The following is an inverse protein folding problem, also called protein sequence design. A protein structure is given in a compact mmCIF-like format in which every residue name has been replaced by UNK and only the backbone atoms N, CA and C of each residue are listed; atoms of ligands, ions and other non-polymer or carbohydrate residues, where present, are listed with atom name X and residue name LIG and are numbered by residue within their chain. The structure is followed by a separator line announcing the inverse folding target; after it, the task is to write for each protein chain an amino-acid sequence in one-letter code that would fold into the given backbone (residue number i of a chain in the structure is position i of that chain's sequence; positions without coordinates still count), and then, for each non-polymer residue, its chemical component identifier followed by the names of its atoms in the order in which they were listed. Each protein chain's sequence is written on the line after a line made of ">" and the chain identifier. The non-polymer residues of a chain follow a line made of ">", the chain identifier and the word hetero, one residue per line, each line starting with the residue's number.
data_IF_236120967767
#
_entry.id   IF_236120967767
#
_cell.length_a   1.000
_cell.length_b   1.000
_cell.length_c   1.000
_cell.angle_alpha   90.00
_cell.angle_beta   90.00
_cell.angle_gamma   90.00
#
_symmetry.space_group_name_H-M   'P 1'
#
loop_
_entity.id
_entity.type
_entity.pdbx_description
1 polymer ?
#
# COMPACT_ATOMS: atom_id res chain seq x y z
N UNK A 1 59.97 1.93 -41.69
CA UNK A 1 59.71 1.94 -42.76
C UNK A 1 59.35 0.63 -43.11
N UNK A 2 58.21 0.12 -43.13
CA UNK A 2 57.22 -1.13 -43.27
C UNK A 2 56.28 -1.16 -42.72
N UNK A 3 55.14 -1.67 -43.20
CA UNK A 3 53.72 -1.13 -43.52
C UNK A 3 52.52 -1.38 -43.14
N UNK A 4 51.94 -0.76 -43.31
CA UNK A 4 50.26 -1.07 -43.01
C UNK A 4 49.66 -2.10 -43.96
N UNK A 5 48.99 -3.13 -43.84
CA UNK A 5 48.22 -3.58 -44.60
C UNK A 5 47.05 -4.06 -43.87
N UNK A 6 46.28 -3.46 -44.88
CA UNK A 6 44.49 -3.56 -43.98
C UNK A 6 43.71 -4.64 -44.42
N UNK A 7 43.05 -5.65 -43.37
CA UNK A 7 42.06 -6.24 -43.70
C UNK A 7 40.84 -5.91 -43.04
N UNK A 8 39.58 -4.99 -43.33
CA UNK A 8 38.62 -6.41 -43.53
C UNK A 8 38.35 -7.05 -42.21
N UNK A 9 36.59 -6.25 -42.09
CA UNK A 9 35.60 -7.38 -41.49
C UNK A 9 35.40 -8.45 -40.48
N UNK A 10 34.85 -8.41 -39.34
CA UNK A 10 34.39 -9.12 -38.29
C UNK A 10 33.88 -8.33 -37.10
N UNK A 11 32.40 -8.05 -36.57
CA UNK A 11 32.39 -8.32 -35.47
C UNK A 11 30.38 -8.76 -35.53
N UNK A 12 29.92 -9.17 -36.00
CA UNK A 12 28.39 -9.67 -35.31
C UNK A 12 28.89 -10.89 -34.85
N UNK A 13 27.86 -11.10 -33.77
CA UNK A 13 27.56 -12.02 -32.68
C UNK A 13 28.06 -11.74 -31.23
N UNK A 14 27.99 -12.03 -30.17
CA UNK A 14 26.66 -13.25 -29.73
C UNK A 14 26.22 -12.65 -28.50
N UNK A 15 24.98 -12.64 -28.52
CA UNK A 15 24.11 -12.97 -26.97
C UNK A 15 24.03 -14.64 -26.95
N UNK A 16 25.09 -15.05 -26.18
CA UNK A 16 24.83 -16.09 -25.63
C UNK A 16 23.37 -16.58 -24.54
N UNK A 17 22.74 -17.01 -25.28
CA UNK A 17 21.61 -18.04 -24.42
C UNK A 17 22.49 -19.21 -23.20
N UNK A 18 22.46 -19.04 -22.08
CA UNK A 18 23.10 -20.16 -21.45
C UNK A 18 22.26 -21.36 -21.10
N UNK A 19 21.77 -21.87 -21.40
CA UNK A 19 20.74 -23.23 -21.77
C UNK A 19 21.34 -24.28 -20.76
N UNK A 20 21.33 -24.52 -19.57
CA UNK A 20 21.29 -25.58 -18.90
C UNK A 20 20.58 -26.23 -19.27
N UNK A 21 20.98 -27.70 -19.98
CA UNK A 21 20.00 -29.42 -20.14
C UNK A 21 20.50 -30.02 -19.16
N UNK A 22 19.49 -30.27 -18.28
CA UNK A 22 20.19 -31.49 -17.09
C UNK A 22 18.73 -32.48 -18.59
N UNK A 23 19.81 -33.66 -19.16
CA UNK A 23 19.52 -35.30 -19.72
C UNK A 23 19.05 -35.90 -18.38
N UNK A 24 17.52 -35.93 -18.39
CA UNK A 24 17.26 -37.66 -18.00
C UNK A 24 15.27 -37.75 -18.64
N UNK A 25 15.84 -38.49 -20.00
CA UNK A 25 14.21 -39.30 -20.37
C UNK A 25 12.88 -38.99 -20.27
N UNK A 26 12.35 -38.84 -21.45
CA UNK A 26 11.07 -39.62 -21.72
C UNK A 26 10.16 -38.38 -21.73
N UNK A 27 9.06 -38.12 -22.25
CA UNK A 27 8.32 -38.22 -23.90
C UNK A 27 7.66 -37.66 -23.98
N UNK A 28 7.46 -37.12 -25.25
CA UNK A 28 6.11 -36.98 -25.98
C UNK A 28 5.55 -35.46 -26.25
N UNK A 29 5.02 -34.40 -27.05
CA UNK A 29 4.13 -33.89 -27.29
C UNK A 29 4.58 -32.09 -27.33
N UNK A 30 4.82 -31.79 -28.02
CA UNK A 30 4.54 -30.11 -28.48
C UNK A 30 3.01 -30.05 -28.76
N UNK A 31 2.22 -29.38 -28.27
CA UNK A 31 0.97 -29.39 -28.86
C UNK A 31 1.00 -28.05 -29.27
N UNK A 32 1.28 -26.98 -30.63
CA UNK A 32 0.90 -25.81 -30.81
C UNK A 32 -0.80 -25.48 -30.98
N UNK A 33 -1.05 -24.86 -30.10
CA UNK A 33 -2.76 -24.35 -30.01
C UNK A 33 -2.30 -22.64 -30.56
N UNK A 34 -3.21 -23.16 -31.68
CA UNK A 34 -3.63 -21.93 -32.81
C UNK A 34 -5.08 -21.57 -32.06
N UNK A 35 -5.24 -20.22 -31.64
CA UNK A 35 -6.17 -19.79 -32.17
C UNK A 35 -6.99 -18.93 -32.47
N UNK A 36 -7.69 -18.82 -33.33
CA UNK A 36 -8.50 -18.39 -34.37
C UNK A 36 -9.33 -16.91 -33.79
N UNK A 37 -9.03 -16.60 -34.39
CA UNK A 37 -10.77 -15.23 -33.90
C UNK A 37 -12.25 -15.32 -33.97
N UNK A 38 -13.17 -16.37 -33.54
CA UNK A 38 -14.30 -15.41 -33.87
C UNK A 38 -15.24 -14.62 -32.88
N UNK A 39 -15.55 -13.86 -32.84
CA UNK A 39 -16.32 -12.56 -32.27
C UNK A 39 -17.70 -13.30 -32.45
N UNK A 40 -18.73 -13.28 -31.74
CA UNK A 40 -20.46 -12.52 -31.68
C UNK A 40 -20.50 -12.05 -31.26
N UNK A 41 -20.69 -10.93 -32.33
CA UNK A 41 -22.21 -9.71 -31.94
C UNK A 41 -22.97 -9.67 -30.78
N UNK A 42 -23.19 -9.52 -29.64
CA UNK A 42 -24.42 -9.34 -28.84
C UNK A 42 -25.16 -8.09 -29.08
N UNK A 43 -26.77 -8.18 -29.30
CA UNK A 43 -27.73 -7.11 -29.21
C UNK A 43 -27.88 -6.15 -27.93
N UNK A 44 -27.95 -5.11 -27.73
CA UNK A 44 -28.59 -4.52 -26.68
C UNK A 44 -29.63 -4.89 -26.18
N UNK A 45 -30.12 -4.45 -24.72
CA UNK A 45 -31.02 -4.49 -24.53
C UNK A 45 -31.29 -2.85 -24.15
N UNK A 46 -32.89 -2.97 -23.84
CA UNK A 46 -33.35 -1.54 -23.89
C UNK A 46 -33.63 -0.69 -22.34
N UNK A 47 -34.04 0.61 -22.71
CA UNK A 47 -34.43 1.44 -21.81
C UNK A 47 -35.28 1.06 -20.75
N UNK A 48 -34.77 1.82 -19.58
CA UNK A 48 -35.74 1.17 -18.66
C UNK A 48 -36.03 2.48 -17.97
N UNK A 49 -37.40 3.22 -17.76
CA UNK A 49 -37.79 3.85 -17.35
C UNK A 49 -37.21 4.89 -16.19
N UNK A 50 -36.96 6.57 -16.02
CA UNK A 50 -36.99 7.04 -14.72
C UNK A 50 -38.06 6.58 -13.56
N UNK A 51 -36.94 6.33 -12.28
CA UNK A 51 -37.80 6.17 -10.96
C UNK A 51 -38.09 7.78 -10.85
N UNK A 52 -39.33 7.87 -10.56
CA UNK A 52 -39.55 9.29 -9.60
C UNK A 52 -38.96 9.38 -8.49
N UNK A 53 -38.69 10.68 -8.19
CA UNK A 53 -37.73 10.60 -6.90
C UNK A 53 -39.26 11.19 -6.00
N UNK A 54 -39.38 11.06 -4.54
CA UNK A 54 -39.97 11.09 -3.75
C UNK A 54 -40.64 12.49 -2.91
N UNK A 55 -41.88 13.39 -2.95
CA UNK A 55 -41.27 14.65 -2.72
C UNK A 55 -41.06 14.51 -1.02
N UNK A 56 -40.46 16.12 -0.81
CA UNK A 56 -40.12 16.31 0.23
C UNK A 56 -40.86 16.18 1.49
N UNK A 57 -42.21 16.20 1.60
CA UNK A 57 -43.35 15.61 2.62
C UNK A 57 -43.40 14.80 3.11
N UNK A 58 -43.02 13.41 2.13
CA UNK A 58 -43.42 12.25 2.61
C UNK A 58 -42.02 11.85 3.26
N UNK A 59 -41.06 12.14 3.14
CA UNK A 59 -39.93 12.11 4.14
C UNK A 59 -39.40 12.34 5.46
N UNK A 60 -40.33 13.30 5.87
CA UNK A 60 -40.23 13.99 6.93
C UNK A 60 -41.13 13.53 7.88
N UNK A 61 -42.22 12.60 7.96
CA UNK A 61 -43.43 12.35 8.21
C UNK A 61 -42.97 10.53 8.39
N UNK A 62 -42.03 9.90 7.94
CA UNK A 62 -41.26 8.77 8.13
C UNK A 62 -40.25 9.05 8.92
N UNK A 63 -39.31 10.15 8.98
CA UNK A 63 -38.62 9.94 9.96
C UNK A 63 -38.68 10.33 11.96
N UNK A 64 -40.08 11.14 12.00
CA UNK A 64 -40.56 11.51 12.90
C UNK A 64 -41.09 10.14 13.20
N UNK A 65 -41.77 9.33 12.28
CA UNK A 65 -42.41 7.63 13.18
C UNK A 65 -40.64 6.96 13.33
N UNK A 66 -40.32 7.28 12.81
CA UNK A 66 -38.31 6.42 13.26
C UNK A 66 -38.40 6.25 14.49
N UNK A 67 -38.58 7.97 15.06
CA UNK A 67 -37.44 8.56 16.15
C UNK A 67 -38.67 7.76 17.21
N UNK A 68 -40.12 8.37 17.56
CA UNK A 68 -40.94 7.58 17.69
C UNK A 68 -40.70 6.01 18.11
N UNK A 69 -40.61 4.82 17.67
CA UNK A 69 -40.29 3.82 17.68
C UNK A 69 -38.95 3.25 17.87
N UNK A 70 -37.89 3.89 17.72
CA UNK A 70 -36.76 4.03 18.81
C UNK A 70 -36.41 3.82 20.13
N UNK A 71 -37.32 5.42 20.38
CA UNK A 71 -37.56 5.83 21.70
C UNK A 71 -38.65 4.70 22.61
N UNK A 72 -39.56 4.41 22.18
CA UNK A 72 -40.44 3.02 22.95
C UNK A 72 -39.87 1.66 22.69
N UNK A 73 -38.74 1.29 22.07
CA UNK A 73 -37.84 0.15 22.22
C UNK A 73 -37.04 0.41 23.60
N UNK A 74 -36.47 1.37 23.72
CA UNK A 74 -35.45 1.89 24.73
C UNK A 74 -36.23 1.95 26.09
N UNK A 75 -37.39 2.51 25.75
CA UNK A 75 -38.50 1.99 27.73
C UNK A 75 -38.53 0.97 27.85
N UNK A 76 -39.02 -0.08 26.81
CA UNK A 76 -39.45 -1.55 26.91
C UNK A 76 -38.43 -1.97 27.49
N UNK A 77 -36.73 -1.98 27.08
CA UNK A 77 -35.77 -2.20 27.34
C UNK A 77 -35.02 -2.48 29.19
N UNK A 78 -35.51 -1.02 29.36
CA UNK A 78 -35.51 -0.53 30.80
C UNK A 78 -36.47 -1.42 32.17
N UNK A 79 -37.97 -1.44 31.33
CA UNK A 79 -38.68 -2.42 32.40
C UNK A 79 -38.97 -3.55 32.33
N UNK A 80 -38.30 -4.84 31.87
CA UNK A 80 -37.92 -5.56 31.32
C UNK A 80 -37.22 -6.76 32.21
N UNK A 81 -35.95 -5.82 33.13
CA UNK A 81 -34.67 -6.46 33.74
C UNK A 81 -35.36 -7.10 35.21
N UNK A 82 -35.48 -8.36 34.99
CA UNK A 82 -35.73 -9.16 36.48
C UNK A 82 -34.76 -8.58 37.89
N UNK A 83 -35.82 -8.32 38.53
CA UNK A 83 -35.21 -8.01 40.16
C UNK A 83 -34.22 -9.50 40.58
N UNK A 84 -32.73 -8.71 40.64
CA UNK A 84 -31.59 -9.35 40.79
C UNK A 84 -32.08 -10.17 42.66
N UNK A 85 -31.99 -11.80 42.61
CA UNK A 85 -32.15 -11.94 43.76
C UNK A 85 -31.35 -11.87 44.26
N UNK A 86 -31.00 -11.56 45.29
CA UNK A 86 -29.98 -11.68 46.59
C UNK A 86 -29.65 -12.89 46.42
N UNK A 87 -28.32 -13.29 46.10
CA UNK A 87 -27.60 -14.23 46.05
C UNK A 87 -26.68 -14.40 47.51
N UNK A 88 -27.23 -14.80 48.62
CA UNK A 88 -25.94 -14.88 49.89
C UNK A 88 -24.78 -14.96 49.23
N UNK A 89 -24.24 -14.17 49.41
CA UNK A 89 -22.72 -14.29 49.60
C UNK A 89 -22.13 -15.23 50.37
N UNK A 90 -20.97 -16.07 50.38
CA UNK A 90 -20.73 -17.20 51.15
C UNK A 90 -19.96 -16.19 52.18
N UNK A 91 -20.06 -16.52 53.40
CA UNK A 91 -18.94 -16.37 54.51
C UNK A 91 -17.47 -16.56 54.73
N UNK A 92 -16.73 -15.34 54.22
CA UNK A 92 -15.44 -15.03 53.45
C UNK A 92 -14.94 -15.56 55.29
N UNK A 93 -14.42 -16.44 56.06
CA UNK A 93 -13.66 -16.85 56.84
C UNK A 93 -12.58 -16.09 56.84
N UNK A 94 -12.77 -14.69 58.05
CA UNK A 94 -11.20 -13.89 57.75
C UNK A 94 -10.38 -14.85 58.15
N UNK A 95 -9.66 -14.81 57.42
CA UNK A 95 -7.72 -14.83 57.58
C UNK A 95 -6.84 -13.50 57.84
N UNK A 96 -7.08 -13.59 59.15
CA UNK A 96 -6.19 -12.09 59.11
C UNK A 96 -4.89 -12.32 59.21
N UNK A 97 -4.74 -11.89 57.84
CA UNK A 97 -3.08 -11.06 57.25
C UNK A 97 -3.73 -10.02 56.77
N UNK A 98 -2.51 -8.80 57.68
CA UNK A 98 -3.22 -7.14 57.37
C UNK A 98 -3.10 -7.32 55.85
N UNK A 99 -3.69 -6.21 55.49
CA UNK A 99 -3.34 -6.10 53.74
C UNK A 99 -2.31 -5.21 53.43
N UNK A 100 -1.20 -5.51 52.78
CA UNK A 100 -0.32 -4.66 52.37
C UNK A 100 -1.04 -3.11 51.89
N UNK A 101 -1.00 -2.46 52.33
CA UNK A 101 -1.54 -0.92 51.86
C UNK A 101 -1.21 -1.19 50.49
N UNK A 102 -1.42 -1.29 49.03
CA UNK A 102 -1.14 -0.77 47.99
C UNK A 102 -1.46 0.62 48.03
N UNK A 103 -0.35 1.35 48.07
CA UNK A 103 -0.88 2.99 47.55
C UNK A 103 -2.01 3.41 46.43
N UNK A 104 -2.93 3.52 46.60
CA UNK A 104 -3.96 4.15 45.48
C UNK A 104 -3.22 5.24 44.68
N UNK A 105 -2.02 6.01 45.39
CA UNK A 105 -1.13 6.47 44.48
C UNK A 105 -0.37 5.98 43.55
N UNK A 106 -0.25 5.50 43.08
CA UNK A 106 0.53 4.68 41.98
C UNK A 106 -0.35 3.84 41.17
N UNK A 107 -1.43 3.67 41.57
CA UNK A 107 -2.42 3.71 40.60
C UNK A 107 -3.29 4.68 39.64
N UNK A 108 -3.55 5.86 40.45
CA UNK A 108 -3.80 7.34 40.14
C UNK A 108 -2.67 7.66 39.20
N UNK A 109 -1.29 7.49 39.10
CA UNK A 109 -0.31 7.82 38.08
C UNK A 109 0.06 6.91 37.11
N UNK A 110 -0.16 5.59 37.17
CA UNK A 110 -0.34 5.09 36.15
C UNK A 110 -1.91 5.33 35.04
N UNK A 111 -2.69 5.55 36.00
CA UNK A 111 -4.17 6.06 34.84
C UNK A 111 -4.16 7.17 34.58
N UNK A 112 -3.85 8.18 35.09
CA UNK A 112 -3.53 10.14 34.61
C UNK A 112 -2.79 9.77 33.27
N UNK A 113 -1.13 9.00 33.66
CA UNK A 113 -0.31 8.47 31.98
C UNK A 113 -0.89 7.96 31.00
N UNK A 114 -1.78 6.78 31.41
CA UNK A 114 -2.25 6.19 30.28
C UNK A 114 -3.30 7.37 29.46
N UNK A 115 -4.15 8.09 30.37
CA UNK A 115 -5.03 9.07 30.24
C UNK A 115 -4.49 10.16 28.83
N UNK A 116 -3.28 10.42 29.23
CA UNK A 116 -2.25 11.21 28.62
C UNK A 116 -1.92 10.82 27.35
N UNK A 117 -1.49 9.61 27.37
CA UNK A 117 -1.23 8.89 26.19
C UNK A 117 -2.30 8.70 25.18
N UNK A 118 -3.40 8.50 25.62
CA UNK A 118 -4.78 8.44 24.96
C UNK A 118 -5.32 9.62 23.98
N UNK A 119 -4.80 10.81 24.68
CA UNK A 119 -5.29 11.95 24.31
C UNK A 119 -4.23 12.26 23.18
N UNK A 120 -3.12 12.12 23.95
CA UNK A 120 -1.46 12.64 22.32
C UNK A 120 -2.28 11.62 21.22
N UNK A 121 -2.38 10.60 21.51
CA UNK A 121 -2.53 9.86 20.01
C UNK A 121 -4.11 10.14 19.43
N UNK A 122 -5.20 10.45 20.20
CA UNK A 122 -5.87 11.23 19.30
C UNK A 122 -5.83 12.21 18.73
N UNK A 123 -5.08 13.21 19.52
CA UNK A 123 -4.72 14.53 18.52
C UNK A 123 -3.77 14.24 17.81
N UNK A 124 -3.16 13.11 17.26
CA UNK A 124 -2.21 13.00 16.30
C UNK A 124 -2.98 11.76 14.99
N UNK A 125 -4.22 11.74 15.67
CA UNK A 125 -4.49 10.54 14.42
C UNK A 125 -5.74 11.59 13.93
N UNK A 126 -6.22 12.53 14.61
CA UNK A 126 -7.30 13.63 14.17
C UNK A 126 -6.21 14.92 13.39
N UNK A 127 -5.04 14.90 13.23
CA UNK A 127 -3.72 15.63 12.55
C UNK A 127 -3.62 15.16 11.25
N UNK A 128 -3.69 13.58 11.11
CA UNK A 128 -3.29 12.78 10.12
C UNK A 128 -4.63 13.18 8.85
N UNK A 129 -5.67 12.29 9.62
CA UNK A 129 -7.07 12.66 8.97
C UNK A 129 -7.57 13.98 8.63
N UNK A 130 -6.82 15.50 9.29
CA UNK A 130 -7.17 16.63 8.90
C UNK A 130 -6.08 16.86 7.79
N UNK A 131 -4.95 16.49 7.36
CA UNK A 131 -4.25 16.90 6.46
C UNK A 131 -3.94 16.12 5.72
N UNK A 132 -4.57 14.94 5.64
CA UNK A 132 -4.62 13.82 4.53
C UNK A 132 -5.85 14.49 3.77
N UNK A 133 -7.29 14.93 4.61
CA UNK A 133 -8.19 15.94 3.91
C UNK A 133 -8.39 17.01 3.33
N UNK A 134 -7.64 17.20 3.85
CA UNK A 134 -7.42 18.94 2.93
C UNK A 134 -5.99 18.89 1.92
N UNK A 135 -5.48 18.12 1.98
CA UNK A 135 -3.88 17.95 0.83
C UNK A 135 -5.22 17.39 -0.32
N UNK A 136 -5.91 15.84 -0.07
CA UNK A 136 -7.11 15.39 -1.17
C UNK A 136 -8.19 16.74 -1.28
N UNK A 137 -8.61 17.17 -0.62
CA UNK A 137 -9.60 18.41 -1.33
C UNK A 137 -8.28 19.35 -1.73
N UNK A 138 -7.45 19.76 -1.60
CA UNK A 138 -6.41 20.68 -2.48
C UNK A 138 -6.26 20.21 -3.81
N UNK A 139 -6.36 18.66 -4.21
CA UNK A 139 -6.00 18.66 -5.33
C UNK A 139 -7.31 18.78 -6.17
N UNK A 140 -6.63 19.66 -7.77
CA UNK A 140 -7.48 19.93 -8.88
C UNK A 140 -7.84 18.27 -9.28
N UNK A 141 -9.00 18.05 -8.98
CA UNK A 141 -9.36 16.85 -9.61
C UNK A 141 -9.36 17.17 -11.13
N UNK A 142 -9.97 18.44 -11.66
CA UNK A 142 -10.24 18.01 -13.50
C UNK A 142 -8.80 17.47 -13.86
N UNK A 143 -7.79 18.02 -12.96
CA UNK A 143 -6.25 17.87 -13.59
C UNK A 143 -5.70 16.74 -13.58
N UNK A 144 -6.30 15.94 -12.14
CA UNK A 144 -5.57 14.35 -11.94
C UNK A 144 -6.23 13.61 -13.02
N UNK A 145 -7.76 14.03 -13.46
CA UNK A 145 -8.44 13.15 -14.17
C UNK A 145 -8.16 13.31 -15.59
N UNK A 146 -8.26 14.28 -16.62
CA UNK A 146 -7.09 14.34 -17.21
C UNK A 146 -5.84 14.19 -17.46
N UNK A 147 -4.81 13.99 -16.16
CA UNK A 147 -3.72 12.90 -16.78
C UNK A 147 -4.06 11.42 -16.26
N UNK A 148 -4.82 11.32 -15.55
CA UNK A 148 -5.25 9.80 -15.79
C UNK A 148 -5.76 9.23 -16.87
N UNK A 149 -6.29 10.00 -17.76
CA UNK A 149 -6.96 9.42 -19.28
C UNK A 149 -6.40 9.55 -19.73
N UNK A 150 -5.19 10.97 -20.05
CA UNK A 150 -3.81 10.88 -21.03
C UNK A 150 -3.02 10.19 -20.79
N UNK A 151 -2.01 9.83 -19.98
CA UNK A 151 -1.43 9.29 -19.68
C UNK A 151 -0.97 8.39 -19.08
N UNK A 152 -2.45 7.76 -17.94
CA UNK A 152 -2.60 6.55 -17.00
C UNK A 152 -2.00 6.64 -15.60
N UNK A 153 -1.43 7.93 -15.63
CA UNK A 153 -0.59 8.37 -14.27
C UNK A 153 -0.83 9.58 -13.73
N UNK A 154 -1.02 10.30 -12.73
CA UNK A 154 -0.52 11.77 -12.28
C UNK A 154 0.58 11.40 -10.94
N UNK A 155 1.67 12.22 -11.04
CA UNK A 155 2.19 12.88 -9.84
C UNK A 155 1.98 13.74 -9.37
N UNK A 156 2.20 14.17 -7.74
CA UNK A 156 1.61 14.73 -6.86
C UNK A 156 2.80 15.39 -6.09
N UNK A 157 3.84 15.88 -6.07
CA UNK A 157 4.99 16.48 -5.28
C UNK A 157 4.55 17.38 -4.06
N UNK A 158 5.06 17.13 -2.79
CA UNK A 158 4.88 18.19 -1.28
C UNK A 158 2.94 17.71 -1.21
N UNK A 159 2.88 16.54 -1.22
CA UNK A 159 1.54 16.01 -0.97
C UNK A 159 1.01 16.42 0.32
N UNK A 160 1.91 15.95 1.15
CA UNK A 160 0.76 16.06 2.67
C UNK A 160 1.54 17.80 2.94
N UNK A 161 2.72 18.30 2.52
CA UNK A 161 3.39 19.92 2.90
C UNK A 161 3.90 19.62 4.46
N UNK A 162 3.49 18.43 4.87
CA UNK A 162 4.25 18.01 6.51
C UNK A 162 5.37 17.08 6.49
N UNK A 163 6.22 17.91 6.88
CA UNK A 163 7.56 17.41 7.24
C UNK A 163 7.57 16.51 8.68
N UNK A 164 7.25 16.79 9.17
CA UNK A 164 6.86 16.18 10.67
C UNK A 164 6.68 14.87 10.89
N UNK A 165 4.96 15.06 10.08
CA UNK A 165 4.12 14.13 9.51
C UNK A 165 4.35 13.01 8.73
N UNK A 166 5.40 13.26 7.82
CA UNK A 166 5.70 12.53 6.79
C UNK A 166 6.82 11.87 7.48
N UNK A 167 7.60 12.45 8.51
CA UNK A 167 8.86 11.53 9.40
C UNK A 167 7.76 10.51 10.64
N UNK A 168 6.97 11.28 10.79
CA UNK A 168 6.45 9.99 11.80
C UNK A 168 5.79 8.89 10.99
N UNK A 169 4.83 9.43 9.85
CA UNK A 169 4.68 8.26 9.05
C UNK A 169 5.78 7.01 8.58
N UNK A 170 6.78 7.49 8.35
CA UNK A 170 8.41 6.83 8.00
C UNK A 170 8.41 5.53 9.08
N UNK A 171 8.92 6.23 10.28
CA UNK A 171 9.28 5.76 11.84
C UNK A 171 8.10 4.71 12.04
N UNK A 172 6.63 5.00 11.59
CA UNK A 172 5.59 3.80 11.86
C UNK A 172 6.35 2.90 10.92
N UNK A 173 6.25 2.91 9.91
CA UNK A 173 6.90 2.62 8.53
C UNK A 173 7.96 1.25 9.35
N UNK A 174 8.63 2.02 9.40
CA UNK A 174 9.94 1.42 9.85
C UNK A 174 9.98 0.32 11.30
N UNK A 175 9.58 0.58 12.66
CA UNK A 175 8.52 -0.14 12.83
C UNK A 175 8.09 -1.04 12.60
N UNK A 176 7.28 -1.52 11.68
CA UNK A 176 6.26 -2.33 11.30
C UNK A 176 7.09 -2.93 10.68
N UNK A 177 7.95 -2.86 10.00
CA UNK A 177 9.02 -3.67 9.03
C UNK A 177 9.68 -4.65 9.89
N UNK A 178 10.46 -3.59 11.51
CA UNK A 178 10.96 -4.70 12.38
C UNK A 178 10.04 -5.69 13.13
N UNK A 179 8.76 -5.11 13.01
CA UNK A 179 8.12 -5.76 13.92
C UNK A 179 8.31 -7.53 13.67
N UNK A 180 8.08 -8.72 14.05
CA UNK A 180 8.58 -9.59 13.56
C UNK A 180 6.97 -10.16 13.06
N UNK A 181 5.87 -9.73 13.89
CA UNK A 181 4.83 -9.81 14.06
C UNK A 181 3.86 -9.32 12.88
N UNK A 182 4.49 -8.44 12.01
CA UNK A 182 3.83 -8.06 11.20
C UNK A 182 4.29 -7.91 9.52
N UNK A 183 5.65 -8.73 9.23
CA UNK A 183 6.24 -9.10 8.76
C UNK A 183 5.47 -10.39 7.98
N UNK A 184 4.37 -10.70 7.18
CA UNK A 184 3.59 -12.04 6.30
C UNK A 184 4.98 -11.67 5.36
N UNK A 185 5.95 -12.13 5.25
CA UNK A 185 7.27 -12.72 3.77
C UNK A 185 6.64 -12.52 2.41
N UNK A 186 6.08 -12.08 1.78
CA UNK A 186 5.78 -12.81 0.37
C UNK A 186 6.93 -13.38 -0.03
N UNK A 187 6.82 -14.54 -0.43
CA UNK A 187 7.46 -15.38 -0.98
C UNK A 187 7.70 -15.19 -2.74
N UNK A 188 6.98 -13.99 -3.39
CA UNK A 188 6.76 -13.88 -4.60
C UNK A 188 7.96 -12.46 -5.13
N UNK A 189 8.20 -12.04 -3.85
CA UNK A 189 9.58 -10.83 -3.89
C UNK A 189 10.89 -11.21 -3.31
N UNK A 190 11.24 -12.52 -3.41
CA UNK A 190 12.22 -13.04 -2.92
C UNK A 190 13.73 -12.49 -3.76
N UNK A 191 14.82 -12.21 -3.48
CA UNK A 191 15.71 -11.15 -3.79
C UNK A 191 15.48 -9.95 -4.47
N UNK A 192 13.91 -9.53 -4.33
CA UNK A 192 14.04 -7.91 -5.15
C UNK A 192 14.61 -6.97 -3.76
N UNK A 193 14.63 -7.37 -2.68
CA UNK A 193 14.61 -6.91 -1.85
C UNK A 193 13.71 -6.20 -1.34
N UNK A 194 11.95 -6.16 -1.88
CA UNK A 194 10.65 -5.84 -1.48
C UNK A 194 10.52 -6.48 -0.42
N UNK A 195 9.63 -6.08 0.79
CA UNK A 195 9.02 -6.46 1.65
C UNK A 195 8.01 -5.54 2.22
N UNK A 196 6.40 -6.80 1.73
CA UNK A 196 4.97 -5.84 1.25
C UNK A 196 4.23 -6.78 2.71
N UNK A 197 3.59 -5.78 3.30
CA UNK A 197 2.69 -5.80 4.87
C UNK A 197 1.49 -5.44 4.38
N UNK A 198 0.53 -6.49 4.80
CA UNK A 198 -0.86 -5.21 5.00
C UNK A 198 -0.69 -4.75 6.05
N UNK A 199 -1.59 -3.39 5.63
CA UNK A 199 -2.05 -2.31 6.98
C UNK A 199 -3.44 -2.97 7.65
N UNK A 200 -3.54 -3.12 8.46
CA UNK A 200 -4.79 -3.81 8.91
C UNK A 200 -5.36 -2.77 9.64
N UNK A 201 -6.66 -2.22 9.75
CA UNK A 201 -7.16 -1.85 10.95
C UNK A 201 -7.71 -2.91 12.03
N UNK A 202 -7.52 -2.06 13.10
CA UNK A 202 -8.24 -3.22 14.48
C UNK A 202 -6.84 -2.88 15.47
N UNK A 203 -7.76 -3.21 16.90
CA UNK A 203 -7.03 -2.82 18.26
C UNK A 203 -6.07 -3.05 18.28
N UNK A 204 -5.60 -3.97 17.95
CA UNK A 204 -4.17 -4.47 17.83
C UNK A 204 -3.02 -4.20 16.73
N UNK A 205 -3.26 -3.90 15.63
CA UNK A 205 -2.75 -3.32 15.08
C UNK A 205 -2.80 -1.67 15.06
N UNK A 206 -3.83 -0.80 15.12
CA UNK A 206 -4.26 0.06 15.15
C UNK A 206 -2.81 1.08 16.22
N UNK A 207 -2.67 0.21 17.31
CA UNK A 207 -1.48 0.73 18.37
C UNK A 207 -0.40 0.68 17.81
N UNK A 208 0.57 0.06 16.96
CA UNK A 208 1.28 -0.23 16.31
C UNK A 208 1.47 0.88 15.02
N UNK A 209 0.68 1.36 14.22
CA UNK A 209 0.36 2.29 13.16
C UNK A 209 -0.66 3.15 13.27
N UNK A 210 -0.86 3.98 13.79
CA UNK A 210 -2.26 4.50 14.37
C UNK A 210 -1.64 5.50 13.00
N UNK A 211 -0.64 6.38 11.94
CA UNK A 211 -1.14 7.33 11.56
C UNK A 211 -1.34 6.22 9.69
N UNK A 212 -0.97 5.68 10.03
CA UNK A 212 -0.56 4.60 8.26
C UNK A 212 -2.28 4.35 8.49
N UNK A 213 -2.87 3.87 9.70
CA UNK A 213 -4.28 3.38 9.44
C UNK A 213 -4.92 4.86 9.14
N UNK A 214 -5.00 5.80 9.83
CA UNK A 214 -5.64 6.91 9.40
C UNK A 214 -5.21 7.75 8.15
N UNK A 215 -4.19 7.35 7.33
CA UNK A 215 -4.22 7.52 5.93
C UNK A 215 -4.75 7.40 5.45
N UNK A 216 -4.88 5.55 5.06
CA UNK A 216 -5.92 4.97 4.34
C UNK A 216 -7.25 5.26 4.88
N UNK A 217 -7.86 5.23 5.81
CA UNK A 217 -9.05 5.74 6.14
C UNK A 217 -9.19 7.59 5.52
N UNK A 218 -8.80 8.32 5.27
CA UNK A 218 -8.43 9.60 5.16
C UNK A 218 -8.54 9.46 3.65
N UNK A 219 -7.61 9.17 2.92
CA UNK A 219 -7.21 8.73 1.45
C UNK A 219 -8.55 7.98 1.13
N UNK A 220 -8.62 6.79 1.46
CA UNK A 220 -9.77 6.44 1.29
C UNK A 220 -11.82 6.77 0.89
N UNK A 221 -11.63 8.09 2.00
CA UNK A 221 -13.04 8.56 2.06
C UNK A 221 -13.13 9.83 1.21
N UNK A 222 -11.87 10.80 1.10
CA UNK A 222 -11.58 11.78 0.35
C UNK A 222 -11.45 11.86 -1.28
N UNK A 223 -10.38 10.65 -1.44
CA UNK A 223 -9.65 10.43 -3.01
C UNK A 223 -11.02 10.05 -4.31
N UNK A 224 -11.67 9.12 -3.54
CA UNK A 224 -12.62 8.52 -4.26
C UNK A 224 -14.12 9.35 -4.67
N UNK A 225 -14.20 10.39 -4.18
CA UNK A 225 -15.67 11.17 -4.43
C UNK A 225 -14.75 12.46 -5.43
N UNK A 226 -13.27 12.32 -5.70
CA UNK A 226 -12.98 13.23 -6.71
C UNK A 226 -13.04 12.87 -7.89
N UNK A 227 -12.48 11.47 -7.44
CA UNK A 227 -12.24 10.62 -8.84
C UNK A 227 -13.15 9.83 -9.78
N UNK A 228 -14.19 9.83 -8.58
CA UNK A 228 -15.68 9.23 -9.32
C UNK A 228 -16.69 10.37 -10.04
N UNK A 229 -16.26 11.94 -9.41
CA UNK A 229 -16.66 13.17 -9.90
C UNK A 229 -16.86 13.48 -11.27
N UNK A 230 -15.86 12.34 -12.44
CA UNK A 230 -16.25 12.33 -13.63
C UNK A 230 -16.90 11.35 -14.32
N UNK A 231 -17.59 10.87 -13.25
CA UNK A 231 -18.15 9.28 -14.19
C UNK A 231 -17.64 8.64 -13.53
N UNK A 232 -16.69 8.18 -12.67
CA UNK A 232 -15.66 7.28 -12.30
C UNK A 232 -16.46 6.14 -11.28
N UNK A 233 -16.24 4.96 -11.83
CA UNK A 233 -16.59 3.75 -10.99
C UNK A 233 -16.63 3.18 -9.90
N UNK A 234 -15.21 3.64 -9.42
CA UNK A 234 -14.45 3.49 -7.86
C UNK A 234 -15.12 2.94 -7.16
N UNK A 235 -15.51 2.01 -6.25
CA UNK A 235 -16.06 1.38 -5.02
C UNK A 235 -15.72 1.95 -4.00
N UNK A 236 -16.22 2.76 -2.94
CA UNK A 236 -15.63 3.12 -1.90
C UNK A 236 -16.01 1.70 -0.89
N UNK A 237 -14.73 1.54 -0.04
CA UNK A 237 -14.81 0.89 0.86
C UNK A 237 -13.82 -0.45 0.62
N UNK A 238 -14.12 -1.38 -0.62
CA UNK A 238 -13.20 -2.30 -1.31
C UNK A 238 -11.73 -1.54 -1.76
N UNK A 239 -10.72 -1.76 -0.97
CA UNK A 239 -9.24 -1.24 -1.58
C UNK A 239 -8.55 -2.87 -0.70
N UNK A 240 -7.21 -2.82 -1.56
CA UNK A 240 -6.30 -3.31 -0.78
C UNK A 240 -5.01 -2.37 -0.32
N UNK A 241 -4.43 -2.74 0.95
CA UNK A 241 -3.35 -1.58 1.28
C UNK A 241 -2.29 -2.38 1.49
N UNK A 242 -0.81 -1.87 1.48
CA UNK A 242 0.22 -2.65 1.64
C UNK A 242 1.19 -2.00 2.13
N UNK A 243 1.90 -2.04 2.61
CA UNK A 243 3.13 -1.36 2.53
C UNK A 243 4.40 -1.83 2.20
N UNK A 244 5.25 -1.08 1.92
CA UNK A 244 5.96 -1.71 0.42
C UNK A 244 7.84 -1.11 1.20
N UNK A 245 8.47 -1.96 1.83
CA UNK A 245 9.74 -1.16 2.00
C UNK A 245 10.77 -2.06 1.46
N UNK A 246 11.96 -0.97 1.49
CA UNK A 246 12.89 -1.61 0.00
C UNK A 246 14.21 -1.51 1.14
N UNK A 247 14.70 -2.63 1.24
CA UNK A 247 15.99 -3.25 2.47
C UNK A 247 16.62 -3.74 1.61
N UNK A 248 17.97 -2.71 1.65
CA UNK A 248 19.18 -3.59 0.79
C UNK A 248 19.66 -4.64 1.77
N UNK A 249 19.95 -4.82 3.15
CA UNK A 249 20.29 -5.47 3.82
C UNK A 249 19.65 -6.73 3.84
N UNK A 250 18.32 -6.95 3.82
CA UNK A 250 17.34 -8.28 3.14
C UNK A 250 18.03 -8.16 1.28
N UNK A 251 17.77 -7.71 1.05
CA UNK A 251 18.19 -8.01 -1.02
C UNK A 251 19.74 -9.17 -0.60
N UNK A 252 20.81 -8.46 0.24
CA UNK A 252 21.95 -8.79 0.15
C UNK A 252 21.78 -10.41 0.58
N UNK A 253 21.43 -10.41 2.01
CA UNK A 253 21.14 -11.47 2.39
C UNK A 253 20.50 -12.90 2.10
N UNK A 254 19.06 -12.33 1.09
CA UNK A 254 18.76 -13.61 0.27
C UNK A 254 19.44 -13.56 -0.99
N UNK A 255 19.85 -12.57 -1.66
CA UNK A 255 21.00 -13.27 -2.85
C UNK A 255 21.99 -14.25 -2.38
N UNK A 256 22.58 -13.92 -1.51
CA UNK A 256 23.61 -14.73 -0.63
C UNK A 256 23.19 -16.23 -0.50
N UNK A 257 21.93 -16.24 -0.12
CA UNK A 257 21.19 -17.58 0.25
C UNK A 257 21.20 -18.14 -0.79
N UNK A 258 20.69 -17.64 -2.00
CA UNK A 258 20.23 -17.93 -3.37
C UNK A 258 21.63 -18.20 -4.08
N UNK A 259 22.05 -17.81 -4.02
CA UNK A 259 23.76 -17.89 -5.06
C UNK A 259 24.44 -18.98 -4.11
N UNK A 260 24.59 -18.79 -2.56
CA UNK A 260 26.08 -19.65 -1.67
C UNK A 260 27.09 -19.21 -1.69
N UNK A 261 27.22 -17.97 -2.11
CA UNK A 261 28.22 -17.19 -1.84
C UNK A 261 28.28 -15.63 -1.67
N UNK A 262 29.35 -14.74 -1.27
CA UNK A 262 28.87 -13.25 -1.00
C UNK A 262 29.37 -12.64 -2.00
N UNK A 263 27.97 -12.18 -2.35
CA UNK A 263 27.68 -10.96 -2.94
C UNK A 263 28.37 -9.33 -3.14
N UNK A 264 29.46 -9.42 -3.61
CA UNK A 264 29.71 -7.93 -3.62
C UNK A 264 29.04 -7.04 -4.91
N UNK A 265 29.19 -6.01 -4.47
CA UNK A 265 28.35 -4.49 -5.05
C UNK A 265 27.88 -4.43 -7.13
N UNK A 266 29.40 -5.56 -7.35
CA UNK A 266 28.84 -5.45 -8.76
C UNK A 266 28.13 -6.95 -9.02
N UNK A 267 28.64 -7.57 -8.67
CA UNK A 267 27.47 -9.18 -8.39
C UNK A 267 26.05 -8.41 -8.27
N UNK A 268 26.06 -7.56 -7.36
CA UNK A 268 24.70 -7.21 -6.61
C UNK A 268 24.17 -6.50 -7.48
N UNK A 269 24.36 -5.66 -8.40
CA UNK A 269 23.52 -4.89 -9.35
C UNK A 269 23.50 -6.01 -10.79
N UNK A 270 24.07 -6.61 -10.86
CA UNK A 270 24.29 -7.37 -12.07
C UNK A 270 22.98 -8.92 -11.77
N UNK A 271 23.00 -9.58 -11.06
CA UNK A 271 21.81 -10.37 -10.55
C UNK A 271 20.95 -9.97 -10.44
N UNK A 272 20.49 -8.30 -9.67
CA UNK A 272 19.26 -7.54 -9.65
C UNK A 272 18.86 -6.95 -10.35
N UNK A 273 19.94 -6.59 -11.77
CA UNK A 273 19.10 -5.66 -12.58
C UNK A 273 18.48 -6.74 -14.10
N UNK A 274 18.36 -8.16 -13.77
CA UNK A 274 18.26 -8.98 -14.60
C UNK A 274 16.95 -10.13 -13.63
N UNK A 275 16.80 -10.22 -12.53
CA UNK A 275 16.03 -10.75 -12.06
C UNK A 275 14.73 -9.14 -11.50
N UNK A 276 14.44 -9.04 -12.84
CA UNK A 276 13.01 -8.65 -12.70
C UNK A 276 12.08 -9.37 -12.96
N UNK A 277 12.21 -10.05 -11.53
CA UNK A 277 11.14 -10.80 -11.24
C UNK A 277 9.81 -10.18 -11.58
N UNK A 278 9.03 -10.89 -12.33
CA UNK A 278 7.56 -10.37 -13.26
C UNK A 278 7.30 -10.19 -11.63
N UNK A 279 7.13 -9.11 -11.31
CA UNK A 279 5.97 -8.26 -10.51
C UNK A 279 5.18 -8.68 -11.16
N UNK A 280 4.18 -9.39 -11.16
CA UNK A 280 3.12 -10.55 -11.88
C UNK A 280 2.36 -8.36 -12.83
N UNK A 281 2.89 -8.65 -14.34
CA UNK A 281 2.22 -7.56 -14.80
C UNK A 281 1.09 -7.21 -14.58
N UNK A 282 0.90 -5.99 -13.57
CA UNK A 282 -0.16 -5.87 -12.86
C UNK A 282 -1.49 -5.15 -13.41
N UNK A 283 -2.14 -6.30 -14.70
CA UNK A 283 -3.24 -5.89 -14.75
C UNK A 283 -4.35 -6.77 -13.96
N UNK A 284 -4.37 -5.63 -12.48
CA UNK A 284 -4.89 -6.15 -11.41
C UNK A 284 -6.19 -5.97 -11.71
N UNK A 285 -7.12 -7.58 -12.14
CA UNK A 285 -8.54 -7.05 -12.33
C UNK A 285 -9.54 -7.24 -11.38
N UNK A 286 -10.41 -5.76 -12.02
CA UNK A 286 -10.83 -5.13 -10.91
C UNK A 286 -9.61 -3.83 -9.82
N UNK A 287 -9.17 -3.34 -10.44
CA UNK A 287 -8.64 -2.27 -9.92
C UNK A 287 -8.50 -1.27 -10.71
N UNK A 288 -9.22 -0.35 -10.37
CA UNK A 288 -9.55 1.04 -10.92
C UNK A 288 -8.68 2.37 -10.71
N UNK A 289 -7.83 2.40 -9.40
CA UNK A 289 -6.49 3.14 -9.21
C UNK A 289 -5.63 2.81 -8.33
N UNK A 290 -4.37 2.40 -8.24
CA UNK A 290 -3.19 2.22 -7.63
C UNK A 290 -2.82 3.76 -6.86
N UNK A 291 -2.58 3.85 -5.96
CA UNK A 291 -2.14 4.71 -5.37
C UNK A 291 -1.19 4.70 -4.48
N UNK A 292 0.13 5.04 -4.89
CA UNK A 292 1.35 5.28 -4.13
C UNK A 292 1.51 6.58 -3.48
N UNK A 293 2.10 6.64 -2.22
CA UNK A 293 2.72 7.53 -1.43
C UNK A 293 4.39 7.33 -0.75
N UNK A 294 5.09 8.34 -1.06
CA UNK A 294 6.84 7.90 -0.66
C UNK A 294 7.15 8.53 0.34
N UNK A 295 7.03 7.33 1.32
CA UNK A 295 8.04 7.64 2.94
C UNK A 295 9.31 7.80 3.18
N UNK A 296 10.29 8.48 1.84
CA UNK A 296 11.67 7.60 1.34
C UNK A 296 12.53 9.19 2.80
N UNK A 297 13.38 8.46 2.87
CA UNK A 297 14.14 9.23 4.02
C UNK A 297 14.77 10.75 3.56
N UNK A 298 15.07 11.99 4.74
CA UNK A 298 15.26 12.97 3.79
C UNK A 298 16.81 13.18 2.66
N UNK A 299 16.90 13.49 1.67
CA UNK A 299 18.13 13.19 0.42
C UNK A 299 18.15 12.59 0.18
N UNK A 300 16.95 11.55 -0.25
CA UNK A 300 17.02 9.97 -0.86
C UNK A 300 16.87 10.58 -2.43
N UNK A 301 16.57 11.43 -3.16
CA UNK A 301 16.91 11.99 -4.48
C UNK A 301 17.92 12.54 -4.23
N UNK A 302 18.96 13.47 -3.70
CA UNK A 302 19.98 13.63 -4.20
C UNK A 302 21.11 12.49 -5.00
N UNK A 303 20.90 11.37 -4.80
CA UNK A 303 21.74 10.40 -4.89
C UNK A 303 21.20 10.14 -6.31
N UNK A 304 20.53 10.51 -6.49
CA UNK A 304 20.10 9.96 -8.45
C UNK A 304 21.06 11.41 -9.08
N UNK A 305 21.09 12.28 -8.68
CA UNK A 305 21.58 13.50 -9.36
C UNK A 305 23.22 13.49 -9.25
N UNK A 306 23.85 13.22 -8.16
CA UNK A 306 25.35 13.00 -7.99
C UNK A 306 25.90 12.05 -9.14
N UNK A 307 25.95 10.75 -9.28
CA UNK A 307 26.10 9.89 -10.28
C UNK A 307 25.71 9.96 -11.71
N UNK A 308 23.94 10.24 -11.49
CA UNK A 308 23.46 10.21 -12.53
C UNK A 308 22.75 8.71 -12.82
N UNK A 309 23.02 7.84 -11.94
CA UNK A 309 22.58 6.61 -11.42
C UNK A 309 21.81 6.39 -10.35
N UNK A 310 20.38 5.71 -9.98
CA UNK A 310 19.53 5.79 -9.26
C UNK A 310 19.77 5.07 -7.94
N UNK A 311 20.14 4.92 -6.98
CA UNK A 311 20.71 4.15 -5.84
C UNK A 311 19.77 4.48 -5.08
N UNK A 312 18.42 3.40 -4.66
CA UNK A 312 17.58 2.92 -3.80
C UNK A 312 16.74 1.73 -4.24
N UNK A 313 15.13 1.70 -3.89
CA UNK A 313 14.09 1.03 -4.46
C UNK A 313 12.65 2.01 -4.39
N UNK A 314 12.28 0.96 -5.35
CA UNK A 314 10.67 1.41 -5.17
C UNK A 314 10.38 3.21 -6.41
N UNK A 315 11.69 2.44 -7.15
CA UNK A 315 11.35 3.37 -8.43
C UNK A 315 9.93 2.58 -9.32
N UNK A 316 8.88 3.40 -9.94
CA UNK A 316 7.86 2.85 -10.50
C UNK A 316 8.08 2.67 -11.92
N UNK A 317 8.29 2.18 -13.26
CA UNK A 317 8.58 2.17 -14.41
C UNK A 317 7.23 1.38 -15.20
N UNK A 318 6.79 2.60 -16.48
CA UNK A 318 5.50 2.65 -16.57
C UNK A 318 5.90 1.56 -18.05
N UNK A 319 5.01 0.79 -18.47
CA UNK A 319 5.49 0.16 -19.20
C UNK A 319 4.23 0.25 -20.23
N UNK A 320 5.14 0.44 -21.43
CA UNK A 320 4.12 0.44 -22.79
C UNK A 320 3.86 -0.92 -23.25
N UNK A 321 2.65 -1.16 -24.76
CA UNK A 321 2.54 -2.03 -24.84
C UNK A 321 3.52 -3.75 -25.40
N UNK A 322 4.67 -3.26 -25.93
CA UNK A 322 5.66 -3.58 -26.07
C UNK A 322 6.63 -4.21 -24.84
N UNK A 323 6.15 -3.90 -23.80
CA UNK A 323 7.18 -4.05 -22.52
C UNK A 323 8.37 -3.26 -22.14
N UNK A 324 8.40 -2.13 -22.89
CA UNK A 324 9.44 -1.19 -22.84
C UNK A 324 8.69 0.18 -21.64
N UNK A 325 10.12 0.57 -21.35
CA UNK A 325 9.62 1.45 -20.18
C UNK A 325 9.39 3.31 -21.16
N UNK A 326 8.01 3.41 -20.45
CA UNK A 326 7.55 4.60 -21.52
C UNK A 326 7.77 5.86 -20.40
N UNK A 327 7.95 5.50 -19.16
CA UNK A 327 8.50 6.55 -17.92
C UNK A 327 8.54 6.01 -16.87
N UNK A 328 9.44 6.60 -16.58
CA UNK A 328 10.02 6.59 -14.94
C UNK A 328 9.58 7.41 -13.66
N UNK A 329 9.52 7.22 -12.35
CA UNK A 329 9.18 7.67 -11.50
C UNK A 329 9.62 7.57 -10.23
N UNK A 330 10.75 8.03 -10.02
CA UNK A 330 11.42 7.99 -8.81
C UNK A 330 10.93 8.41 -7.64
N UNK A 331 10.95 7.69 -6.94
CA UNK A 331 10.17 7.90 -4.73
C UNK A 331 10.53 9.15 -4.58
N UNK A 332 9.97 10.01 -4.07
CA UNK A 332 10.27 11.50 -3.96
C UNK A 332 9.65 11.75 -2.85
N UNK A 333 10.54 12.23 -1.72
CA UNK A 333 9.85 12.37 -0.09
C UNK A 333 8.11 13.51 -0.15
N UNK A 334 7.20 13.26 0.43
CA UNK A 334 6.05 13.29 0.31
C UNK A 334 5.83 13.70 -1.33
N UNK A 335 5.66 12.45 -2.15
CA UNK A 335 5.30 12.27 -3.25
C UNK A 335 3.89 11.28 -3.28
N UNK A 336 2.91 11.66 -3.93
CA UNK A 336 1.63 10.96 -4.28
C UNK A 336 2.06 10.63 -5.96
N UNK A 337 1.60 9.24 -6.26
CA UNK A 337 1.42 8.60 -6.97
C UNK A 337 -0.07 8.00 -7.71
N UNK A 338 -0.95 8.30 -8.76
CA UNK A 338 -2.17 7.74 -9.13
C UNK A 338 -1.57 6.91 -10.39
N UNK A 339 -2.04 5.44 -10.53
CA UNK A 339 -2.00 4.88 -11.19
C UNK A 339 -3.14 4.51 -11.45
N UNK A 340 -3.70 4.22 -13.10
CA UNK A 340 -4.78 3.58 -13.73
C UNK A 340 -4.48 2.10 -13.60
N UNK A 341 -5.63 1.78 -13.28
CA UNK A 341 -5.71 -0.09 -12.78
C UNK A 341 -5.27 -0.88 -14.11
N UNK A 342 -5.53 -0.56 -15.02
CA UNK A 342 -5.06 -0.88 -17.11
C UNK A 342 -4.15 -0.61 -17.27
N UNK A 343 -3.01 0.36 -16.78
CA UNK A 343 -1.67 0.54 -16.84
C UNK A 343 -0.60 -0.35 -16.01
N UNK A 344 0.02 -0.81 -17.15
CA UNK A 344 1.06 -1.81 -16.58
C UNK A 344 2.20 -0.86 -16.06
N UNK A 345 2.30 -1.47 -14.91
CA UNK A 345 4.02 -0.93 -14.16
C UNK A 345 4.14 -1.96 -13.35
N UNK A 346 5.38 -1.58 -13.02
CA UNK A 346 6.74 -2.92 -12.39
C UNK A 346 7.23 -1.46 -11.44
N UNK A 347 7.53 -2.16 -10.28
CA UNK A 347 8.47 -1.24 -9.00
C UNK A 347 9.70 -2.16 -9.09
N UNK A 348 10.93 -1.18 -9.41
CA UNK A 348 12.43 -1.86 -9.22
C UNK A 348 12.53 -2.14 -7.58
N UNK A 349 13.01 -3.12 -7.73
CA UNK A 349 14.20 -3.43 -6.41
C UNK A 349 15.05 -2.55 -6.00
N UNK A 350 15.82 -2.85 -5.05
CA UNK A 350 16.84 -1.99 -4.09
C UNK A 350 17.74 -2.16 -5.12
N UNK A 351 18.08 -0.97 -5.81
CA UNK A 351 19.60 -0.74 -6.46
C UNK A 351 20.60 0.09 -5.98
N UNK A 352 21.84 -0.29 -5.65
CA UNK A 352 22.88 0.95 -5.18
C UNK A 352 23.79 0.27 -4.56
N UNK A 353 24.55 1.17 -4.13
CA UNK A 353 25.94 0.91 -3.53
C UNK A 353 26.36 0.50 -1.96
N UNK A 354 27.18 -0.32 -1.28
CA UNK A 354 27.38 -0.91 -0.07
C UNK A 354 27.41 0.29 0.76
N UNK A 355 27.07 1.57 1.19
CA UNK A 355 26.90 2.73 1.70
C UNK A 355 25.87 3.31 1.67
N UNK A 356 24.98 2.75 0.69
CA UNK A 356 23.61 3.11 0.70
C UNK A 356 22.75 2.62 2.16
N UNK A 357 23.16 2.50 2.97
CA UNK A 357 22.43 1.85 3.96
C UNK A 357 21.05 2.25 4.33
N UNK A 358 20.22 2.94 3.35
CA UNK A 358 18.68 3.60 3.97
C UNK A 358 17.69 2.28 3.42
N UNK A 359 16.80 2.54 4.53
CA UNK A 359 15.39 1.85 3.89
C UNK A 359 14.42 2.91 3.87
N UNK A 360 13.77 2.65 2.43
CA UNK A 360 12.45 3.40 2.01
C UNK A 360 11.18 2.91 2.20
N UNK A 361 10.29 3.56 2.86
CA UNK A 361 9.02 2.91 2.48
C UNK A 361 8.19 3.44 1.47
N UNK A 362 7.01 2.76 1.45
CA UNK A 362 6.34 3.57 -0.10
C UNK A 362 4.99 2.69 0.55
N UNK A 363 3.42 3.45 0.55
CA UNK A 363 2.66 3.27 1.21
C UNK A 363 1.44 2.95 -0.15
N UNK A 364 1.02 1.82 -0.52
CA UNK A 364 0.44 1.48 -2.06
C UNK A 364 -1.17 1.31 -1.35
N UNK A 365 -2.11 1.97 -1.44
CA UNK A 365 -3.38 2.07 -1.23
C UNK A 365 -3.98 1.36 -3.08
N UNK A 366 -4.74 0.55 -3.43
CA UNK A 366 -5.57 0.12 -4.76
C UNK A 366 -6.82 -0.11 -4.53
N UNK A 367 -7.55 1.13 -4.93
CA UNK A 367 -8.84 1.05 -5.26
C UNK A 367 -9.78 0.24 -6.23
N UNK A 368 -10.69 -0.39 -6.04
CA UNK A 368 -11.37 -1.39 -6.78
C UNK A 368 -12.54 -0.94 -7.74
N UNK A 369 -12.47 -1.16 -8.86
CA UNK A 369 -14.03 -0.49 -9.77
C UNK A 369 -15.26 -1.09 -9.19
N UNK A 370 -16.28 -1.25 -9.73
CA UNK A 370 -17.33 -1.72 -9.79
C UNK A 370 -17.84 -2.76 -10.23
#
# INVERSE_FOLDING_TARGET
>A
MTPMISKSALTQCASLLLITASKTSSSSSIHAFVISPNLPTATRPAFHPATQRPSPLKAKKTRKQKEAATARRLRKSAAGLPAVKKVDRPKHVAQDAPPAARSDDDDAAAVTSRAAELVKLQKRSVQVLTAVKDSVSGLDGESVRSALSASGYCVVDNFLEDAVLTGEMEAEAASLYRSPEASSFSTVSIGSGIYASSVEGGEERYAASPRLVEYVVSLTRHLVPILNAGGGTLREGVQRNSLRVYDRAAKKSALEAIVGESVDGKKFAEVGGTAGFVSEEQKTEGVGVAVLYYMVPEGWEKWEEEEGVYHGGGKVQILGEDGKVLKSISPVRDRLVLIRGDVRHVEDGWVGQNDHALISGCFVVQFMNN
#
